data_IF_430847471227
#
_entry.id   IF_430847471227
#
_cell.length_a   1.000
_cell.length_b   1.000
_cell.length_c   1.000
_cell.angle_alpha   90.00
_cell.angle_beta   90.00
_cell.angle_gamma   90.00
#
_symmetry.space_group_name_H-M   'P 1'
#
loop_
_entity.id
_entity.type
_entity.pdbx_description
1 polymer ?
#
# COMPACT_ATOMS: atom_id res chain seq x y z
N UNK A 1 -64.07 -36.14 29.16
CA UNK A 1 -62.59 -35.88 28.43
C UNK A 1 -61.68 -37.14 28.44
N UNK A 2 -62.11 -38.38 29.10
CA UNK A 2 -61.11 -39.73 28.94
C UNK A 2 -61.64 -40.33 27.79
N UNK A 3 -62.45 -40.83 26.78
CA UNK A 3 -63.11 -41.07 25.93
C UNK A 3 -61.91 -40.95 24.58
N UNK A 4 -61.57 -39.36 24.52
CA UNK A 4 -60.62 -38.90 23.41
C UNK A 4 -58.97 -39.67 23.00
N UNK A 5 -58.63 -39.69 24.85
CA UNK A 5 -57.16 -40.19 25.09
C UNK A 5 -57.35 -41.31 24.38
N UNK A 6 -58.16 -42.42 24.17
CA UNK A 6 -57.94 -43.31 23.82
C UNK A 6 -58.28 -43.82 22.67
N UNK A 7 -58.26 -42.89 21.79
CA UNK A 7 -58.71 -43.48 20.05
C UNK A 7 -57.32 -42.70 19.69
N UNK A 8 -56.53 -41.85 20.19
CA UNK A 8 -55.65 -41.26 19.93
C UNK A 8 -54.47 -42.22 19.62
N UNK A 9 -54.01 -43.21 21.08
CA UNK A 9 -53.18 -44.15 20.69
C UNK A 9 -53.51 -45.61 20.23
N UNK A 10 -54.78 -45.64 19.92
CA UNK A 10 -54.69 -47.01 18.98
C UNK A 10 -54.26 -46.77 17.39
N UNK A 11 -54.38 -45.85 16.98
CA UNK A 11 -54.17 -45.43 15.50
C UNK A 11 -52.48 -45.05 15.52
N UNK A 12 -51.49 -44.80 16.22
CA UNK A 12 -50.32 -44.65 16.48
C UNK A 12 -49.58 -45.90 16.15
N UNK A 13 -50.43 -47.31 16.79
CA UNK A 13 -49.53 -48.78 17.01
C UNK A 13 -49.96 -49.20 15.52
N UNK A 14 -50.47 -48.84 14.28
CA UNK A 14 -51.14 -49.78 12.92
C UNK A 14 -49.71 -49.22 12.03
N UNK A 15 -48.62 -48.56 12.79
CA UNK A 15 -48.02 -47.39 11.69
C UNK A 15 -46.74 -48.61 11.72
N UNK A 16 -46.45 -49.66 12.08
CA UNK A 16 -44.91 -50.34 12.50
C UNK A 16 -44.88 -51.55 11.90
N UNK A 17 -45.99 -51.75 11.14
CA UNK A 17 -45.65 -53.43 10.62
C UNK A 17 -45.68 -53.47 9.05
N UNK A 18 -44.30 -52.81 8.06
CA UNK A 18 -44.32 -52.71 7.14
C UNK A 18 -42.76 -52.46 6.55
N UNK A 19 -41.69 -53.53 6.43
CA UNK A 19 -40.98 -53.89 6.30
C UNK A 19 -40.39 -55.31 6.33
N UNK A 20 -40.49 -55.99 5.48
CA UNK A 20 -40.64 -57.74 5.17
C UNK A 20 -39.77 -57.28 3.64
N UNK A 21 -38.35 -58.08 3.39
CA UNK A 21 -37.83 -58.48 2.23
C UNK A 21 -37.05 -58.18 1.34
N UNK A 22 -36.21 -57.90 1.16
CA UNK A 22 -35.00 -58.56 0.11
C UNK A 22 -33.37 -58.00 0.73
N UNK A 23 -32.54 -59.28 0.57
CA UNK A 23 -31.32 -59.51 0.54
C UNK A 23 -30.59 -58.88 -0.49
N UNK A 24 -30.41 -57.93 -0.71
CA UNK A 24 -29.31 -56.96 -1.91
C UNK A 24 -28.00 -56.74 -1.18
N UNK A 25 -26.69 -57.52 -1.26
CA UNK A 25 -25.45 -57.28 -0.31
C UNK A 25 -25.30 -56.03 -0.66
N UNK A 26 -24.99 -54.52 0.15
CA UNK A 26 -24.52 -53.47 0.07
C UNK A 26 -23.01 -53.38 -0.91
N UNK A 27 -23.21 -53.14 -1.98
CA UNK A 27 -22.29 -52.32 -2.38
C UNK A 27 -22.12 -51.46 -1.90
N UNK A 28 -20.39 -51.25 -1.32
CA UNK A 28 -20.04 -50.25 -0.75
C UNK A 28 -19.29 -49.39 -2.16
N UNK A 29 -20.76 -48.34 -1.91
CA UNK A 29 -20.29 -47.19 -2.90
C UNK A 29 -19.61 -46.30 -1.67
N UNK A 30 -18.51 -46.01 -1.77
CA UNK A 30 -17.77 -44.95 -0.84
C UNK A 30 -18.54 -44.09 -1.14
N UNK A 31 -19.47 -43.40 -0.85
CA UNK A 31 -19.59 -41.51 -1.06
C UNK A 31 -18.51 -40.91 -0.37
N UNK A 32 -17.41 -40.48 -0.85
CA UNK A 32 -16.23 -39.58 -0.87
C UNK A 32 -17.48 -38.32 -1.00
N UNK A 33 -17.91 -38.28 -0.42
CA UNK A 33 -18.01 -36.39 0.64
C UNK A 33 -16.72 -35.77 0.39
N UNK A 34 -16.18 -35.46 -1.63
CA UNK A 34 -15.31 -34.60 -1.52
C UNK A 34 -15.86 -33.59 -0.85
N UNK A 35 -15.28 -33.35 0.28
CA UNK A 35 -15.54 -31.86 0.72
C UNK A 35 -14.39 -30.89 -0.04
N UNK A 36 -15.23 -30.36 -0.92
CA UNK A 36 -14.09 -29.23 -1.85
C UNK A 36 -13.68 -28.49 -0.74
N UNK A 37 -12.31 -28.63 -1.22
CA UNK A 37 -11.33 -28.21 -0.14
C UNK A 37 -11.27 -26.73 -1.03
N UNK A 38 -11.75 -25.78 -0.46
CA UNK A 38 -11.94 -24.22 -0.66
C UNK A 38 -10.82 -23.95 -1.16
N UNK A 39 -9.93 -23.61 -1.96
CA UNK A 39 -8.60 -23.06 -2.10
C UNK A 39 -8.58 -21.58 -1.90
N UNK A 40 -7.94 -21.73 -0.48
CA UNK A 40 -7.90 -21.07 0.55
C UNK A 40 -6.52 -19.72 0.24
N UNK A 41 -5.82 -20.41 -1.09
CA UNK A 41 -4.71 -19.24 -1.62
C UNK A 41 -5.71 -18.29 -2.75
N UNK A 42 -6.52 -18.93 -3.39
CA UNK A 42 -7.14 -18.32 -4.33
C UNK A 42 -8.05 -17.14 -3.81
N UNK A 43 -9.04 -17.38 -2.57
CA UNK A 43 -9.57 -16.43 -2.08
C UNK A 43 -8.91 -14.99 -1.48
N UNK A 44 -7.16 -15.68 -1.05
CA UNK A 44 -6.47 -14.73 -0.43
C UNK A 44 -5.86 -13.45 -2.04
N UNK A 45 -5.95 -14.35 -2.42
CA UNK A 45 -5.35 -13.37 -3.66
C UNK A 45 -6.11 -12.78 -4.16
N UNK A 46 -7.56 -12.96 -4.72
CA UNK A 46 -9.23 -12.53 -4.62
C UNK A 46 -9.12 -11.00 -3.95
N UNK A 47 -8.98 -11.40 -2.39
CA UNK A 47 -8.98 -10.34 -1.02
C UNK A 47 -7.92 -9.24 -1.53
N UNK A 48 -6.38 -9.67 -1.95
CA UNK A 48 -5.25 -8.99 -1.81
C UNK A 48 -5.43 -8.17 -2.97
N UNK A 49 -6.53 -8.10 -4.49
CA UNK A 49 -6.55 -7.78 -5.40
C UNK A 49 -7.29 -7.18 -5.23
N UNK A 50 -8.69 -6.67 -4.18
CA UNK A 50 -9.50 -5.97 -4.20
C UNK A 50 -8.43 -4.41 -3.28
N UNK A 51 -7.90 -5.15 -2.57
CA UNK A 51 -7.17 -3.73 -2.31
C UNK A 51 -5.84 -3.31 -3.26
N UNK A 52 -6.64 -2.09 -4.51
CA UNK A 52 -5.68 -1.96 -5.24
C UNK A 52 -4.01 -1.38 -5.12
N UNK A 53 -4.43 -0.70 -3.39
CA UNK A 53 -2.91 -0.19 -2.83
C UNK A 53 -3.46 -0.26 -1.55
N UNK A 54 -2.12 -0.77 -0.63
CA UNK A 54 -1.86 -0.82 0.48
C UNK A 54 -1.03 0.11 1.35
N UNK A 55 -1.77 1.07 1.70
CA UNK A 55 -0.72 2.50 2.19
C UNK A 55 -0.38 1.58 3.86
N UNK A 56 0.92 1.64 3.56
CA UNK A 56 1.65 0.87 5.71
C UNK A 56 2.23 1.75 6.38
N UNK A 57 2.59 3.04 5.75
CA UNK A 57 3.85 4.00 6.18
C UNK A 57 3.36 5.60 5.82
N UNK A 58 3.55 6.68 6.96
CA UNK A 58 3.56 7.75 6.36
C UNK A 58 3.70 9.00 7.21
N UNK A 59 4.62 9.50 6.39
CA UNK A 59 5.75 11.00 6.92
C UNK A 59 5.13 12.27 6.91
N UNK A 60 4.78 12.55 8.10
CA UNK A 60 4.60 14.42 7.84
C UNK A 60 5.88 14.85 8.17
N UNK A 61 6.27 15.84 7.26
CA UNK A 61 6.83 17.18 6.98
C UNK A 61 6.91 18.24 6.64
N UNK A 62 7.81 19.16 7.56
CA UNK A 62 7.79 20.42 7.34
C UNK A 62 9.31 20.92 6.92
N UNK A 63 9.78 21.00 5.51
CA UNK A 63 11.07 22.15 4.95
C UNK A 63 10.35 23.63 5.26
N UNK A 64 11.62 24.01 4.72
CA UNK A 64 11.74 25.16 4.51
C UNK A 64 12.99 25.20 2.91
N UNK A 65 12.16 25.51 1.63
CA UNK A 65 12.36 25.65 0.50
C UNK A 65 12.94 27.15 0.27
N UNK A 66 14.33 26.97 0.53
CA UNK A 66 15.37 28.01 -0.16
C UNK A 66 16.25 28.68 -1.47
N UNK A 67 15.79 29.64 -1.96
CA UNK A 67 16.32 29.75 -3.27
C UNK A 67 17.30 30.97 -3.44
N UNK A 68 18.49 31.42 -3.88
CA UNK A 68 19.06 32.15 -3.43
C UNK A 68 19.50 32.68 -5.04
N UNK A 69 19.06 33.63 -5.76
CA UNK A 69 19.36 34.29 -7.54
C UNK A 69 20.19 35.77 -6.98
N UNK A 70 21.35 35.66 -7.84
CA UNK A 70 22.68 36.03 -7.75
C UNK A 70 22.35 36.49 -8.89
N UNK A 71 22.92 37.79 -9.35
CA UNK A 71 23.30 38.43 -11.24
C UNK A 71 24.84 38.23 -11.23
N UNK A 72 24.69 37.28 -12.36
CA UNK A 72 25.89 36.86 -12.22
C UNK A 72 26.41 38.13 -13.96
N UNK A 73 27.57 38.35 -13.95
CA UNK A 73 28.09 39.32 -15.07
C UNK A 73 29.26 38.01 -15.62
N UNK A 74 28.75 37.65 -16.80
CA UNK A 74 29.76 36.55 -17.50
C UNK A 74 30.56 37.43 -18.72
N UNK A 75 31.89 37.19 -19.18
CA UNK A 75 32.28 38.15 -19.81
C UNK A 75 33.69 37.32 -20.78
N UNK A 76 34.42 37.73 -21.42
CA UNK A 76 35.46 37.09 -22.10
C UNK A 76 36.34 38.34 -22.04
N UNK A 77 37.53 38.52 -21.60
CA UNK A 77 38.50 39.60 -22.14
C UNK A 77 40.05 38.66 -22.59
N UNK A 78 40.84 38.96 -23.29
CA UNK A 78 41.71 38.56 -24.11
C UNK A 78 41.81 36.92 -23.68
N UNK A 79 40.57 36.25 -24.40
CA UNK A 79 40.39 34.82 -24.11
C UNK A 79 40.32 34.36 -22.44
N UNK A 80 40.53 34.81 -21.63
CA UNK A 80 39.71 34.33 -20.40
C UNK A 80 37.95 34.76 -19.96
N UNK A 81 37.71 33.44 -19.77
CA UNK A 81 36.06 33.78 -19.40
C UNK A 81 36.22 34.36 -17.93
N UNK A 82 35.58 34.82 -17.68
CA UNK A 82 35.40 35.33 -15.90
C UNK A 82 33.56 35.73 -15.93
N UNK A 83 33.39 35.14 -14.52
CA UNK A 83 32.05 34.68 -14.41
C UNK A 83 32.17 35.68 -12.44
N UNK A 84 31.47 37.01 -12.62
CA UNK A 84 31.53 37.88 -11.50
C UNK A 84 30.12 38.25 -10.75
N UNK A 85 30.20 37.52 -9.54
CA UNK A 85 29.16 37.86 -9.06
C UNK A 85 28.72 38.77 -8.23
N UNK A 86 27.52 39.80 -8.97
CA UNK A 86 27.23 41.17 -8.46
C UNK A 86 26.69 41.30 -7.31
N UNK A 87 26.78 42.04 -5.93
CA UNK A 87 26.42 41.79 -4.67
C UNK A 87 25.34 42.82 -4.91
N UNK A 88 24.82 43.75 -5.47
CA UNK A 88 23.80 44.43 -5.69
C UNK A 88 22.49 43.97 -6.81
N UNK A 89 22.45 42.57 -6.73
CA UNK A 89 21.25 42.06 -7.99
C UNK A 89 20.77 40.97 -6.72
N UNK A 90 20.73 40.66 -5.36
CA UNK A 90 20.72 39.65 -5.14
C UNK A 90 19.27 39.65 -4.49
N UNK A 91 18.70 38.35 -5.01
CA UNK A 91 17.22 38.34 -4.08
C UNK A 91 17.13 36.77 -3.37
N UNK A 92 16.46 36.55 -2.21
CA UNK A 92 16.49 35.46 -1.95
C UNK A 92 14.91 34.94 -1.15
N UNK A 93 14.56 33.95 -1.23
CA UNK A 93 13.42 33.35 -0.83
C UNK A 93 13.21 31.99 -0.19
N UNK A 94 12.75 31.98 1.17
CA UNK A 94 12.44 31.10 1.53
C UNK A 94 10.88 30.81 1.73
N UNK A 95 10.60 29.61 1.40
CA UNK A 95 8.85 28.89 1.37
C UNK A 95 8.86 27.95 2.38
N UNK A 96 8.72 27.98 3.70
CA UNK A 96 8.29 26.73 4.42
C UNK A 96 6.85 26.13 3.55
N UNK A 97 7.08 24.88 3.80
CA UNK A 97 6.09 23.84 2.88
C UNK A 97 5.96 22.93 4.30
N UNK A 98 4.50 22.56 4.23
CA UNK A 98 4.11 20.91 4.99
C UNK A 98 3.48 19.91 4.01
N UNK A 99 4.04 18.98 4.04
CA UNK A 99 3.67 17.95 3.47
C UNK A 99 3.73 16.70 4.35
N UNK A 100 2.88 15.58 3.20
CA UNK A 100 2.27 14.57 3.61
C UNK A 100 2.74 13.42 2.52
N UNK A 101 3.48 12.31 2.95
CA UNK A 101 4.29 11.78 2.37
C UNK A 101 3.90 9.93 2.45
N UNK A 102 3.50 9.16 1.69
CA UNK A 102 2.95 7.63 1.64
C UNK A 102 3.98 7.24 0.95
N UNK A 103 4.04 5.25 1.65
CA UNK A 103 4.92 4.58 1.38
C UNK A 103 3.05 3.59 0.92
N UNK A 104 3.05 3.15 -0.20
CA UNK A 104 2.10 1.86 -0.57
C UNK A 104 2.67 1.25 -1.36
N UNK A 105 2.29 0.11 -1.37
CA UNK A 105 2.22 -1.49 -2.42
C UNK A 105 1.12 -1.30 -3.06
N UNK A 106 1.05 -1.52 -4.67
CA UNK A 106 0.86 -1.83 -5.49
C UNK A 106 -0.10 -2.98 -5.45
N UNK A 107 -1.24 -3.22 -5.91
CA UNK A 107 -1.19 -4.92 -5.86
C UNK A 107 -2.06 -5.11 -7.55
N UNK A 108 -1.81 -4.18 -8.20
CA UNK A 108 -2.20 -4.31 -9.58
C UNK A 108 -1.94 -5.02 -9.79
N UNK A 109 -0.89 -5.83 -10.13
CA UNK A 109 -0.69 -7.02 -10.81
C UNK A 109 -0.43 -8.34 -9.83
N UNK A 110 -1.13 -7.95 -8.73
CA UNK A 110 -0.83 -9.30 -8.17
C UNK A 110 -1.92 -10.75 -8.50
N UNK A 111 -1.10 -11.65 -8.74
CA UNK A 111 -1.58 -12.94 -9.02
C UNK A 111 -1.19 -14.08 -8.33
N UNK A 112 -1.93 -15.31 -8.58
CA UNK A 112 -1.74 -16.66 -7.78
C UNK A 112 -0.12 -16.92 -8.67
N UNK A 113 0.70 -16.72 -9.33
CA UNK A 113 1.59 -16.82 -9.61
C UNK A 113 2.92 -15.93 -8.53
N UNK A 114 2.67 -15.11 -8.05
CA UNK A 114 3.47 -14.39 -6.25
C UNK A 114 3.31 -14.92 -5.18
N UNK A 115 2.73 -16.30 -5.36
CA UNK A 115 2.17 -16.92 -3.84
C UNK A 115 2.69 -18.68 -4.22
N UNK A 116 3.65 -18.77 -3.55
CA UNK A 116 4.29 -20.02 -3.10
C UNK A 116 3.72 -20.55 -2.66
N UNK A 117 3.16 -22.35 -2.50
CA UNK A 117 2.58 -22.56 -1.25
C UNK A 117 3.30 -24.20 -0.99
N UNK A 118 3.18 -24.87 -0.45
CA UNK A 118 3.10 -26.26 0.02
C UNK A 118 2.65 -26.53 1.61
N UNK A 119 2.75 -27.77 1.78
CA UNK A 119 1.56 -28.23 2.99
C UNK A 119 1.90 -27.72 4.39
N UNK A 120 2.77 -26.44 4.55
CA UNK A 120 3.31 -26.34 5.68
C UNK A 120 3.80 -24.96 5.36
N UNK A 121 4.48 -24.01 4.29
CA UNK A 121 5.11 -23.20 4.13
C UNK A 121 4.31 -21.92 2.64
N UNK A 122 4.45 -21.18 3.45
CA UNK A 122 3.85 -20.32 2.25
C UNK A 122 4.56 -19.18 2.09
N UNK A 123 4.65 -18.66 0.34
CA UNK A 123 5.64 -17.85 0.37
C UNK A 123 4.90 -16.81 -0.59
N UNK A 124 5.00 -15.57 -0.28
CA UNK A 124 3.93 -13.93 -1.26
C UNK A 124 5.21 -13.43 -1.69
N UNK A 125 5.38 -13.02 -2.70
CA UNK A 125 6.61 -11.99 -3.78
C UNK A 125 5.31 -10.79 -3.98
N UNK A 126 5.83 -9.65 -3.02
CA UNK A 126 5.12 -8.30 -3.18
C UNK A 126 6.01 -7.45 -4.54
N UNK A 127 5.51 -6.62 -4.83
CA UNK A 127 6.25 -5.95 -5.35
C UNK A 127 6.54 -4.85 -4.63
N UNK A 128 8.02 -3.78 -4.34
CA UNK A 128 8.32 -3.23 -4.07
C UNK A 128 7.77 -1.69 -3.62
N UNK A 129 7.71 -1.34 -2.49
CA UNK A 129 6.85 -0.15 -2.04
C UNK A 129 6.95 1.50 -2.59
N UNK A 130 6.48 1.77 -3.04
CA UNK A 130 6.47 3.20 -3.94
C UNK A 130 5.61 4.37 -3.50
N UNK A 131 6.86 5.75 -3.35
CA UNK A 131 5.79 7.00 -2.15
C UNK A 131 5.18 7.96 -3.48
N UNK A 132 4.16 8.14 -2.26
CA UNK A 132 3.28 9.22 -2.74
C UNK A 132 3.52 10.68 -2.11
N UNK A 133 3.51 11.74 -2.81
CA UNK A 133 2.97 13.17 -2.00
C UNK A 133 1.42 13.15 -2.26
N UNK A 134 0.64 12.93 -0.77
CA UNK A 134 -0.58 12.76 -1.05
C UNK A 134 -1.09 14.37 -0.45
N UNK A 135 0.11 15.02 0.24
CA UNK A 135 -0.57 16.58 0.72
C UNK A 135 1.08 17.36 0.66
N UNK A 136 0.83 18.82 0.15
CA UNK A 136 1.59 19.49 0.07
C UNK A 136 0.89 20.88 0.24
N UNK A 137 1.20 21.57 1.56
CA UNK A 137 0.65 22.92 1.83
C UNK A 137 1.67 23.85 1.84
N UNK A 138 1.72 25.23 1.32
CA UNK A 138 2.71 26.30 1.58
C UNK A 138 2.59 27.23 2.60
N UNK A 139 3.09 27.26 3.77
CA UNK A 139 2.80 28.12 4.55
C UNK A 139 2.92 29.80 3.92
N UNK A 140 1.83 30.22 3.55
CA UNK A 140 2.19 31.84 2.37
C UNK A 140 2.25 32.72 3.56
N UNK A 141 1.91 32.75 4.72
CA UNK A 141 2.63 33.59 6.03
C UNK A 141 3.68 33.66 6.36
N UNK A 142 4.11 32.40 6.22
CA UNK A 142 5.92 32.16 6.62
C UNK A 142 6.79 32.57 5.17
N UNK A 143 6.47 32.91 4.19
CA UNK A 143 6.85 33.19 3.06
C UNK A 143 8.13 34.31 3.62
N UNK A 144 8.99 34.34 3.25
CA UNK A 144 10.39 35.23 3.67
C UNK A 144 11.11 35.41 2.42
N UNK A 145 10.83 36.66 2.15
CA UNK A 145 11.55 37.43 1.00
C UNK A 145 12.68 38.51 0.78
N UNK A 146 13.55 38.41 0.29
CA UNK A 146 14.62 39.07 0.67
C UNK A 146 14.94 39.98 -1.11
N UNK A 147 14.80 40.70 -1.44
CA UNK A 147 14.95 41.63 -2.55
C UNK A 147 15.79 42.97 -2.50
N UNK A 148 16.60 42.41 -3.58
CA UNK A 148 17.41 44.22 -3.86
C UNK A 148 16.71 45.00 -4.23
N UNK A 149 17.00 46.39 -3.93
CA UNK A 149 16.38 47.37 -4.69
C UNK A 149 16.46 47.53 -6.41
N UNK A 150 17.51 47.26 -6.76
CA UNK A 150 17.70 46.65 -8.29
C UNK A 150 16.76 45.70 -9.06
N UNK A 151 16.01 45.17 -8.32
CA UNK A 151 15.45 43.91 -8.88
C UNK A 151 13.89 43.96 -8.87
N UNK A 152 13.33 43.19 -9.41
CA UNK A 152 11.40 42.77 -9.22
C UNK A 152 11.85 41.67 -8.21
N UNK A 153 10.49 42.03 -7.66
CA UNK A 153 9.70 41.06 -6.86
C UNK A 153 9.47 39.09 -7.68
N UNK A 154 9.71 38.90 -7.09
CA UNK A 154 9.49 37.01 -7.41
C UNK A 154 8.14 37.15 -8.08
N UNK A 155 8.28 36.73 -9.47
CA UNK A 155 6.72 36.37 -9.90
C UNK A 155 6.09 35.00 -9.74
N UNK A 156 4.84 35.05 -9.60
CA UNK A 156 4.16 33.81 -9.54
C UNK A 156 4.34 32.92 -10.30
N UNK A 157 4.90 33.47 -11.45
CA UNK A 157 5.60 32.08 -11.96
C UNK A 157 7.33 31.26 -11.42
N UNK A 158 7.87 32.28 -11.28
CA UNK A 158 8.56 31.79 -9.88
C UNK A 158 8.12 31.62 -8.73
N UNK A 159 7.60 31.58 -7.89
CA UNK A 159 7.33 31.05 -6.76
C UNK A 159 6.67 29.35 -7.07
N UNK A 160 5.78 29.24 -8.66
CA UNK A 160 5.18 28.21 -9.01
C UNK A 160 6.25 26.87 -8.76
N UNK A 161 7.17 27.96 -10.11
CA UNK A 161 8.63 26.74 -9.81
C UNK A 161 8.96 26.33 -8.63
N UNK A 162 9.09 27.06 -7.99
CA UNK A 162 9.96 27.00 -6.65
C UNK A 162 9.46 26.15 -5.73
N UNK A 163 7.94 26.08 -5.96
CA UNK A 163 7.25 25.14 -5.42
C UNK A 163 7.22 23.10 -5.86
N UNK A 164 7.10 23.69 -7.41
CA UNK A 164 7.37 22.08 -7.81
C UNK A 164 8.64 21.64 -7.44
N UNK A 165 9.72 22.35 -7.29
CA UNK A 165 10.88 21.78 -7.44
C UNK A 165 11.03 21.51 -5.76
N UNK A 166 10.80 22.33 -4.61
CA UNK A 166 10.92 21.92 -3.00
C UNK A 166 9.85 20.46 -3.32
N UNK A 167 8.72 20.18 -3.56
CA UNK A 167 7.70 18.84 -3.71
C UNK A 167 8.77 17.98 -4.60
N UNK A 168 9.54 17.82 -5.50
CA UNK A 168 10.33 17.10 -6.39
C UNK A 168 11.45 16.30 -5.12
N UNK A 169 12.00 17.62 -4.46
CA UNK A 169 13.59 17.74 -3.15
C UNK A 169 12.38 16.99 -2.11
N UNK A 170 11.32 17.07 -1.84
CA UNK A 170 10.83 16.51 -0.36
C UNK A 170 10.67 14.77 -0.26
N UNK A 171 10.27 14.70 -2.09
CA UNK A 171 10.40 12.95 -2.50
C UNK A 171 11.41 12.59 -2.73
N UNK A 172 12.55 13.04 -3.37
CA UNK A 172 13.85 12.81 -3.42
C UNK A 172 14.41 12.37 -1.99
N UNK A 173 14.25 13.33 -0.82
CA UNK A 173 14.46 13.39 0.35
C UNK A 173 14.02 12.21 1.52
N UNK A 174 12.92 11.99 1.20
CA UNK A 174 12.18 11.06 1.48
C UNK A 174 12.52 9.48 1.47
N UNK A 175 12.54 9.52 0.08
CA UNK A 175 13.25 8.09 -0.30
C UNK A 175 14.30 7.75 0.06
N UNK A 176 15.26 8.79 0.44
CA UNK A 176 16.69 8.33 1.45
C UNK A 176 16.65 8.13 2.85
N UNK A 177 14.74 8.36 3.36
CA UNK A 177 15.14 7.49 4.49
C UNK A 177 14.71 6.29 4.58
N UNK A 178 14.53 5.88 5.52
CA UNK A 178 13.60 4.29 6.03
C UNK A 178 12.43 4.03 5.98
N UNK A 179 11.55 5.15 5.13
CA UNK A 179 9.93 4.53 4.59
C UNK A 179 9.92 3.50 4.02
N UNK A 180 11.03 2.96 2.85
CA UNK A 180 10.39 1.83 2.55
C UNK A 180 10.63 0.61 3.23
N UNK A 181 11.73 0.68 3.80
CA UNK A 181 11.48 -0.56 4.71
C UNK A 181 10.44 -0.83 5.92
N UNK A 182 10.19 0.61 6.43
CA UNK A 182 9.24 0.80 7.69
C UNK A 182 7.97 0.41 6.65
N UNK A 183 7.59 0.19 5.09
CA UNK A 183 6.22 0.04 4.15
C UNK A 183 6.65 -1.89 3.85
N UNK A 184 7.74 -2.11 4.28
CA UNK A 184 7.71 -3.65 3.83
C UNK A 184 7.43 -4.62 5.18
N UNK A 185 8.22 -3.99 6.28
CA UNK A 185 7.51 -4.13 7.71
C UNK A 185 5.64 -3.97 8.36
N UNK A 186 5.62 -2.55 7.74
CA UNK A 186 3.81 -1.92 7.88
C UNK A 186 3.39 -3.61 6.87
N UNK A 187 3.68 -3.66 5.64
CA UNK A 187 2.67 -4.56 4.86
C UNK A 187 3.06 -5.81 5.59
N UNK A 188 3.93 -6.35 6.08
CA UNK A 188 4.44 -7.70 6.50
C UNK A 188 3.50 -8.06 8.17
N UNK A 189 3.19 -6.90 8.37
CA UNK A 189 2.66 -6.59 9.84
C UNK A 189 0.58 -6.75 9.61
N UNK A 190 0.25 -6.47 7.88
CA UNK A 190 -1.02 -6.60 8.06
C UNK A 190 -1.32 -7.87 7.68
N UNK A 191 -0.51 -8.87 6.82
CA UNK A 191 -0.43 -9.47 5.62
C UNK A 191 0.03 -10.99 6.48
N UNK A 192 0.84 -10.89 7.50
CA UNK A 192 1.09 -12.21 8.35
C UNK A 192 -0.61 -12.93 9.00
N UNK A 193 -0.65 -12.15 9.75
CA UNK A 193 -2.08 -12.31 10.77
C UNK A 193 -3.15 -12.57 9.61
N UNK A 194 -3.81 -11.88 8.10
CA UNK A 194 -4.61 -12.36 7.73
C UNK A 194 -4.18 -14.51 6.91
N UNK A 195 -2.92 -14.40 6.62
CA UNK A 195 -2.52 -15.54 6.31
C UNK A 195 -2.59 -16.45 7.82
N UNK A 196 -2.34 -16.17 8.74
CA UNK A 196 -2.01 -17.00 10.03
C UNK A 196 -3.58 -17.71 10.14
N UNK A 197 -4.83 -16.77 9.98
CA UNK A 197 -5.74 -17.49 9.74
C UNK A 197 -6.29 -17.87 8.57
N UNK A 198 -5.93 -18.31 7.95
CA UNK A 198 -5.71 -19.67 6.52
C UNK A 198 -5.09 -20.86 6.94
N UNK A 199 -4.69 -20.69 8.68
CA UNK A 199 -4.27 -21.92 9.24
C UNK A 199 -2.44 -22.10 9.21
N UNK A 200 -2.02 -21.17 8.23
CA UNK A 200 -0.15 -21.47 8.44
C UNK A 200 0.45 -21.05 9.29
N UNK A 201 1.25 -21.64 10.36
CA UNK A 201 1.84 -20.43 11.14
C UNK A 201 2.95 -19.84 11.11
N UNK A 202 3.09 -18.49 11.71
CA UNK A 202 3.99 -17.27 11.58
C UNK A 202 5.58 -17.80 11.30
N UNK A 203 5.96 -18.61 11.73
CA UNK A 203 7.18 -18.84 11.40
C UNK A 203 7.56 -20.13 9.62
N UNK A 204 5.93 -20.26 9.25
CA UNK A 204 6.08 -20.86 7.95
C UNK A 204 5.94 -19.59 6.70
N UNK A 205 5.49 -18.46 7.20
CA UNK A 205 5.02 -17.24 6.19
C UNK A 205 6.66 -16.36 5.75
N UNK A 206 6.18 -16.51 4.50
CA UNK A 206 7.58 -15.87 3.95
C UNK A 206 6.91 -14.23 3.22
N UNK A 207 7.01 -13.48 3.92
CA UNK A 207 7.00 -12.22 2.84
C UNK A 207 8.27 -11.46 1.79
N UNK A 208 8.20 -12.13 0.33
CA UNK A 208 9.40 -11.21 -0.09
C UNK A 208 9.24 -9.78 -0.79
N UNK A 209 9.94 -9.21 -1.28
CA UNK A 209 9.56 -8.14 -2.43
C UNK A 209 10.66 -8.08 -3.25
N UNK A 210 9.86 -7.91 -4.54
CA UNK A 210 10.70 -7.80 -5.91
C UNK A 210 10.48 -6.53 -6.67
N UNK A 211 11.73 -6.25 -7.54
CA UNK A 211 11.71 -4.82 -8.02
C UNK A 211 11.37 -5.29 -9.41
N UNK A 212 11.19 -7.03 -10.14
CA UNK A 212 11.12 -7.46 -11.26
C UNK A 212 9.83 -7.89 -11.44
N UNK A 213 8.55 -7.27 -10.82
CA UNK A 213 7.65 -7.80 -10.43
C UNK A 213 6.59 -7.44 -11.76
N UNK A 214 6.57 -8.87 -11.96
CA UNK A 214 5.56 -8.81 -13.38
C UNK A 214 4.49 -9.41 -12.92
#
# INVERSE_FOLDING_TARGET
MRTAITTLTLVALTLLASCSGKNEKPTTTADTTATARVDTTRLMVMQIQRCSRLYTTEYRIHKVITHDDQVKMKGRVLSHDYDINLPLGKRKIAIPVDATVKAYIDFAGFSDANVRRDSTHIEIVLPEPRIVLTSSRIDHNGIREYVALTRRNFSDEELSAYERQGRDAIIADVAQTDIIENARIGAANVLIPMIEQMGFSPENITISFSRDYK
#
